data_IF_042286285552
#
_entry.id   IF_042286285552
#
_cell.length_a   1.000
_cell.length_b   1.000
_cell.length_c   1.000
_cell.angle_alpha   90.00
_cell.angle_beta   90.00
_cell.angle_gamma   90.00
#
_symmetry.space_group_name_H-M   'P 1'
#
loop_
_entity.id
_entity.type
_entity.pdbx_description
1 polymer ?
#
# COMPACT_ATOMS: atom_id res chain seq x y z
N UNK A 1 -7.63 25.93 18.03
CA UNK A 1 -7.54 26.14 16.33
C UNK A 1 -6.57 25.79 15.68
N UNK A 2 -6.21 24.64 15.27
CA UNK A 2 -6.70 24.00 13.90
C UNK A 2 -5.75 24.03 12.49
N UNK A 3 -5.47 23.24 12.33
CA UNK A 3 -4.57 22.40 11.50
C UNK A 3 -4.92 21.15 10.97
N UNK A 4 -6.38 20.94 10.80
CA UNK A 4 -7.21 19.91 10.00
C UNK A 4 -5.74 20.41 8.27
N UNK A 5 -5.27 20.26 8.21
CA UNK A 5 -4.31 20.41 6.69
C UNK A 5 -4.16 19.11 6.34
N UNK A 6 -5.18 18.39 5.66
CA UNK A 6 -4.60 17.56 4.30
C UNK A 6 -3.23 17.61 3.70
N UNK A 7 -2.42 16.84 4.82
CA UNK A 7 -1.14 16.54 4.14
C UNK A 7 -0.79 15.56 2.86
N UNK A 8 -1.78 16.34 1.83
CA UNK A 8 -0.74 15.37 0.06
C UNK A 8 0.67 15.41 0.58
N UNK A 9 0.74 14.31 0.72
CA UNK A 9 2.54 13.88 0.86
C UNK A 9 2.56 13.89 -0.56
N UNK A 10 3.01 14.33 -1.28
CA UNK A 10 3.25 14.56 -3.09
C UNK A 10 4.84 13.90 -2.94
N UNK A 11 5.12 13.16 -3.70
CA UNK A 11 6.44 12.66 -4.41
C UNK A 11 8.10 12.94 -3.18
N UNK A 12 8.91 13.01 -2.43
CA UNK A 12 10.03 12.62 -2.79
C UNK A 12 10.43 11.47 -3.90
N UNK A 13 11.50 11.64 -4.80
CA UNK A 13 12.27 10.61 -5.17
C UNK A 13 13.16 10.01 -4.06
N UNK A 14 12.67 9.28 -3.88
CA UNK A 14 13.18 8.45 -2.48
C UNK A 14 14.40 7.50 -3.49
N UNK A 15 15.41 7.87 -3.51
CA UNK A 15 16.37 7.37 -4.71
C UNK A 15 16.64 5.54 -4.52
N UNK A 16 15.93 5.46 -3.11
CA UNK A 16 15.86 3.96 -3.18
C UNK A 16 14.99 3.74 -2.02
N UNK A 17 13.13 3.33 -2.79
CA UNK A 17 12.69 2.42 -1.20
C UNK A 17 13.52 1.76 -0.64
N UNK A 18 13.00 2.14 0.96
CA UNK A 18 13.68 1.50 1.95
C UNK A 18 13.26 -0.27 1.96
N UNK A 19 13.76 -1.17 2.00
CA UNK A 19 14.15 -2.20 2.50
C UNK A 19 12.87 -2.88 3.65
N UNK A 20 11.81 -3.24 2.85
CA UNK A 20 10.90 -3.70 3.61
C UNK A 20 10.26 -5.53 3.71
N UNK A 21 9.65 -6.41 4.87
CA UNK A 21 9.09 -7.24 4.57
C UNK A 21 8.03 -7.61 5.02
N UNK A 22 7.17 -7.68 4.53
CA UNK A 22 5.32 -7.76 4.69
C UNK A 22 5.09 -8.99 4.71
N UNK A 23 3.46 -8.91 5.12
CA UNK A 23 3.21 -10.51 4.82
C UNK A 23 1.80 -10.62 3.77
N UNK A 24 1.78 -11.43 2.84
CA UNK A 24 1.18 -11.59 1.73
C UNK A 24 -0.30 -12.60 2.45
N UNK A 25 -1.42 -12.38 1.20
CA UNK A 25 -3.05 -12.96 1.63
C UNK A 25 -2.71 -14.63 2.15
N UNK A 26 -1.38 -15.39 1.57
CA UNK A 26 -1.05 -16.73 2.34
C UNK A 26 -0.49 -17.06 3.31
N UNK A 27 -0.09 -15.89 4.47
CA UNK A 27 0.53 -15.39 5.18
C UNK A 27 2.17 -15.73 5.23
N UNK A 28 2.89 -15.62 3.70
CA UNK A 28 4.19 -15.83 3.65
C UNK A 28 4.67 -14.44 3.79
N UNK A 29 6.07 -14.39 4.31
CA UNK A 29 6.34 -13.09 3.59
C UNK A 29 7.01 -12.57 2.36
N UNK A 30 7.09 -11.71 2.22
CA UNK A 30 7.17 -10.93 1.33
C UNK A 30 8.22 -10.19 1.14
N UNK A 31 9.38 -9.64 1.04
CA UNK A 31 10.34 -8.34 0.55
C UNK A 31 10.41 -7.76 -0.41
N UNK A 32 10.91 -6.47 -0.31
CA UNK A 32 10.60 -5.64 -1.95
C UNK A 32 11.37 -6.27 -3.31
N UNK A 33 12.77 -7.08 -2.83
CA UNK A 33 13.60 -7.79 -3.71
C UNK A 33 12.82 -8.84 -4.22
N UNK A 34 11.26 -9.63 -3.77
CA UNK A 34 10.97 -10.93 -4.49
C UNK A 34 10.13 -10.01 -5.70
N UNK A 35 10.08 -8.61 -6.12
CA UNK A 35 9.51 -7.93 -7.19
C UNK A 35 10.78 -6.70 -7.93
N UNK A 36 12.00 -7.75 -7.91
CA UNK A 36 13.51 -6.94 -8.81
C UNK A 36 12.23 -7.28 -10.28
N UNK A 37 13.81 -6.83 -11.24
CA UNK A 37 13.06 -6.82 -12.67
C UNK A 37 11.19 -6.00 -13.10
N UNK A 38 10.63 -5.80 -12.04
CA UNK A 38 9.19 -4.80 -12.50
C UNK A 38 9.53 -3.37 -11.89
N UNK A 39 8.68 -2.47 -12.15
CA UNK A 39 8.43 -1.20 -11.90
C UNK A 39 7.21 -1.72 -10.55
N UNK A 40 7.42 -0.95 -9.55
CA UNK A 40 6.66 -1.33 -8.60
C UNK A 40 5.84 -0.30 -7.70
N UNK A 41 4.52 0.26 -7.82
CA UNK A 41 3.83 1.38 -7.55
C UNK A 41 2.94 0.45 -6.18
N UNK A 42 3.53 1.14 -5.06
CA UNK A 42 2.83 0.72 -3.60
C UNK A 42 2.20 1.69 -3.45
N UNK A 43 0.95 1.24 -3.41
CA UNK A 43 -0.41 2.04 -3.11
C UNK A 43 -0.78 1.91 -2.02
N UNK A 44 -0.22 2.52 -0.71
CA UNK A 44 -0.22 2.71 0.66
C UNK A 44 -1.44 3.54 1.11
N UNK A 45 -2.88 2.48 1.90
CA UNK A 45 -3.53 3.13 2.58
C UNK A 45 -3.90 3.03 3.94
N UNK A 46 -4.97 3.62 4.37
CA UNK A 46 -4.93 3.18 6.36
C UNK A 46 -5.56 1.96 6.38
N UNK A 47 -6.90 1.50 5.67
CA UNK A 47 -7.40 0.44 5.29
C UNK A 47 -8.28 0.16 4.28
N UNK A 48 -8.16 -1.25 3.83
CA UNK A 48 -8.55 -1.67 2.36
C UNK A 48 -10.44 -2.01 2.71
N UNK A 49 -10.83 -1.62 4.20
CA UNK A 49 -12.59 -1.66 4.21
C UNK A 49 -12.97 -0.02 4.12
N UNK A 50 -12.38 0.60 3.78
CA UNK A 50 -13.22 1.92 3.53
C UNK A 50 -13.62 2.13 1.91
N UNK A 51 -14.86 2.62 1.84
CA UNK A 51 -15.44 2.70 0.78
C UNK A 51 -14.20 3.70 -0.89
N UNK A 52 -13.68 4.70 0.12
CA UNK A 52 -12.63 5.71 -0.67
C UNK A 52 -11.16 4.30 -1.36
N UNK A 53 -10.75 3.75 -0.32
CA UNK A 53 -10.04 2.69 -0.86
C UNK A 53 -10.34 2.01 -1.93
N UNK A 54 -11.34 0.83 -1.66
CA UNK A 54 -12.44 0.49 -3.18
C UNK A 54 -12.23 0.87 -4.21
N UNK A 55 -12.58 2.27 -4.21
CA UNK A 55 -12.74 2.95 -5.84
C UNK A 55 -11.53 3.52 -6.33
N UNK A 56 -10.93 3.55 -5.27
CA UNK A 56 -9.63 4.08 -5.64
C UNK A 56 -8.15 2.95 -6.41
N UNK A 57 -8.57 1.82 -5.40
CA UNK A 57 -7.82 0.40 -6.12
C UNK A 57 -8.38 0.01 -7.69
N UNK A 58 -9.33 0.47 -7.48
CA UNK A 58 -10.58 -0.46 -8.64
C UNK A 58 -9.61 0.49 -9.78
N UNK A 59 -10.25 2.02 -10.09
CA UNK A 59 -9.42 2.89 -11.03
C UNK A 59 -8.25 2.43 -11.31
N UNK A 60 -7.06 2.92 -10.23
CA UNK A 60 -5.81 2.35 -10.19
C UNK A 60 -5.29 0.75 -10.67
N UNK A 61 -5.88 0.33 -10.12
CA UNK A 61 -5.55 -0.95 -11.20
C UNK A 61 -5.96 -0.88 -12.51
N UNK A 62 -7.18 -0.88 -12.58
CA UNK A 62 -7.23 -1.06 -13.85
C UNK A 62 -6.36 -0.23 -14.59
N UNK A 63 -5.91 0.79 -14.69
CA UNK A 63 -5.25 1.89 -15.80
C UNK A 63 -3.67 1.12 -15.16
N UNK A 64 -3.39 0.63 -14.23
CA UNK A 64 -2.10 -0.29 -13.71
C UNK A 64 -1.83 -1.65 -14.47
N UNK A 65 -3.06 -2.27 -14.88
CA UNK A 65 -2.90 -3.72 -15.15
C UNK A 65 -2.60 -3.41 -17.42
N UNK A 66 -3.28 -2.19 -17.75
CA UNK A 66 -2.72 -1.49 -19.05
C UNK A 66 -1.11 -1.53 -19.51
N UNK A 67 -0.11 -0.83 -18.57
CA UNK A 67 1.17 -1.11 -18.36
C UNK A 67 2.14 -1.89 -18.35
N UNK A 68 2.93 -2.33 -19.09
CA UNK A 68 3.71 -3.31 -19.08
C UNK A 68 5.06 -3.26 -17.86
N UNK A 69 5.44 -4.42 -17.74
CA UNK A 69 6.38 -4.73 -16.60
C UNK A 69 6.60 -4.00 -15.09
N UNK A 70 5.39 -4.35 -14.76
CA UNK A 70 4.90 -3.57 -13.34
C UNK A 70 4.39 -4.59 -12.33
N UNK A 71 4.16 -4.20 -11.24
CA UNK A 71 3.72 -4.83 -9.85
C UNK A 71 2.73 -3.73 -9.32
N UNK A 72 1.44 -4.17 -8.81
CA UNK A 72 0.79 -2.97 -8.14
C UNK A 72 1.18 -3.58 -6.28
N UNK A 73 1.33 -3.22 -5.36
CA UNK A 73 1.64 -3.77 -4.03
C UNK A 73 0.33 -2.79 -3.40
N UNK A 74 -0.88 -3.51 -3.25
CA UNK A 74 -1.64 -3.04 -1.81
C UNK A 74 -0.92 -3.10 -0.45
N UNK A 75 -0.95 -1.95 -0.15
CA UNK A 75 -0.08 -2.32 1.53
C UNK A 75 -1.26 -1.44 2.65
N UNK A 76 -1.23 -2.42 3.66
CA UNK A 76 -1.94 -1.71 4.98
C UNK A 76 -1.64 -2.63 5.86
N UNK A 77 -2.30 -2.08 7.25
CA UNK A 77 -2.20 -3.00 8.72
C UNK A 77 -3.20 -3.96 8.48
N UNK A 78 -4.32 -3.79 7.60
CA UNK A 78 -5.18 -5.47 7.94
C UNK A 78 -4.91 -6.56 7.53
N UNK A 79 -5.01 -7.41 8.11
CA UNK A 79 -4.96 -8.16 8.27
C UNK A 79 -4.81 -9.36 7.11
N UNK A 80 -3.94 -10.12 6.83
CA UNK A 80 -4.32 -10.89 5.26
C UNK A 80 -5.59 -11.37 5.07
N UNK A 81 -6.46 -12.04 5.81
CA UNK A 81 -7.75 -12.44 5.76
C UNK A 81 -8.75 -11.29 5.29
N UNK A 82 -8.41 -10.00 5.72
CA UNK A 82 -9.60 -9.03 4.96
C UNK A 82 -8.81 -8.54 3.69
N UNK A 83 -7.70 -8.44 3.71
CA UNK A 83 -7.34 -8.03 2.21
C UNK A 83 -7.82 -9.00 1.31
N UNK A 84 -8.07 -10.54 1.61
CA UNK A 84 -8.05 -11.26 0.46
C UNK A 84 -9.30 -11.51 -0.19
N UNK A 85 -10.13 -10.73 1.15
CA UNK A 85 -11.73 -10.63 0.89
C UNK A 85 -12.26 -9.55 0.07
N UNK A 86 -11.30 -8.66 -0.13
CA UNK A 86 -10.68 -7.52 -0.69
C UNK A 86 -10.82 -7.68 -2.26
N UNK A 87 -9.36 -8.28 -2.16
CA UNK A 87 -8.93 -8.82 -3.66
C UNK A 87 -9.54 -9.98 -4.34
N UNK A 88 -10.27 -10.99 -3.85
CA UNK A 88 -11.18 -12.31 -4.07
C UNK A 88 -12.83 -11.73 -5.15
N UNK A 89 -13.21 -9.95 -4.66
CA UNK A 89 -14.21 -9.58 -4.83
C UNK A 89 -14.10 -8.96 -6.41
N UNK A 90 -12.61 -8.89 -6.56
CA UNK A 90 -12.66 -7.51 -7.19
C UNK A 90 -11.43 -8.20 -8.98
N UNK A 91 -11.38 -9.23 -8.93
CA UNK A 91 -10.79 -9.86 -10.21
C UNK A 91 -9.74 -9.14 -10.58
N UNK A 92 -8.57 -8.77 -9.67
CA UNK A 92 -7.54 -7.52 -10.36
C UNK A 92 -6.39 -8.64 -10.72
N UNK A 93 -5.89 -8.46 -11.82
CA UNK A 93 -4.55 -9.02 -12.69
C UNK A 93 -3.69 -8.21 -12.17
N UNK A 94 -2.22 -8.93 -11.93
CA UNK A 94 -0.88 -8.00 -11.45
C UNK A 94 -1.12 -6.93 -10.32
N UNK A 95 -2.17 -7.25 -9.25
CA UNK A 95 -2.17 -6.60 -8.02
C UNK A 95 -1.48 -7.62 -6.70
N UNK A 96 -0.44 -7.32 -5.70
CA UNK A 96 -0.18 -8.30 -4.52
C UNK A 96 -0.64 -7.71 -3.12
N UNK A 97 -1.91 -8.00 -2.48
CA UNK A 97 -1.88 -7.27 -1.34
C UNK A 97 -0.43 -7.83 0.01
N UNK A 98 -0.34 -6.60 0.49
CA UNK A 98 0.41 -6.73 1.19
C UNK A 98 0.10 -6.10 2.81
N UNK A 99 0.73 -6.89 4.04
CA UNK A 99 -0.13 -6.60 5.32
C UNK A 99 1.15 -6.33 6.11
N UNK A 100 1.25 -4.98 6.55
CA UNK A 100 2.08 -4.90 7.66
C UNK A 100 1.90 -4.92 9.03
N UNK A 101 0.73 -5.82 9.44
CA UNK A 101 0.78 -6.16 10.39
C UNK A 101 1.88 -6.53 11.36
N UNK A 102 2.59 -7.34 10.90
CA UNK A 102 4.15 -8.06 11.77
C UNK A 102 5.33 -7.06 11.56
N UNK A 103 4.92 -5.97 10.93
CA UNK A 103 5.95 -4.91 10.45
C UNK A 103 5.50 -3.59 11.02
N UNK A 104 5.17 -3.23 12.23
CA UNK A 104 4.62 -1.96 12.81
C UNK A 104 5.37 -0.75 12.31
N UNK A 105 6.61 -1.06 12.01
CA UNK A 105 7.74 0.25 12.01
C UNK A 105 7.12 0.38 10.91
N UNK A 106 7.24 -0.20 9.69
CA UNK A 106 7.00 0.12 8.20
C UNK A 106 6.19 1.48 7.64
N UNK A 107 5.23 1.89 8.76
CA UNK A 107 4.63 2.99 8.37
C UNK A 107 5.25 4.40 8.93
N UNK A 108 5.94 3.85 9.66
CA UNK A 108 7.28 5.05 9.99
C UNK A 108 8.44 5.38 9.00
N UNK A 109 9.10 4.12 9.19
CA UNK A 109 9.83 4.24 7.68
C UNK A 109 10.08 4.79 7.52
N UNK A 110 8.87 4.40 6.48
CA UNK A 110 8.24 4.93 5.25
C UNK A 110 7.73 6.60 4.82
N UNK A 111 7.10 7.10 6.66
CA UNK A 111 7.16 8.70 6.71
C UNK A 111 5.62 8.73 6.04
N UNK A 112 4.27 7.75 6.65
CA UNK A 112 3.18 7.45 5.87
C UNK A 112 2.79 7.42 7.25
N UNK A 113 3.07 6.91 8.84
CA UNK A 113 2.13 6.89 9.83
C UNK A 113 1.45 7.95 10.19
N UNK A 114 -0.04 7.81 10.31
CA UNK A 114 -0.73 8.82 10.83
C UNK A 114 -0.30 9.08 12.34
N UNK A 115 -0.12 9.84 12.59
CA UNK A 115 0.16 10.61 14.36
C UNK A 115 -0.56 11.08 15.07
N UNK A 116 -1.55 11.49 14.01
CA UNK A 116 -2.68 11.72 15.24
C UNK A 116 -4.25 11.81 14.54
N UNK A 117 -5.51 12.18 15.83
CA UNK A 117 -7.02 11.79 15.24
C UNK A 117 -7.30 10.09 15.73
N UNK A 118 -8.43 9.78 15.13
CA UNK A 118 -9.23 8.60 15.72
C UNK A 118 -8.23 7.56 14.78
N UNK A 119 -7.52 7.50 13.81
CA UNK A 119 -6.73 6.76 12.80
C UNK A 119 -5.41 6.39 13.20
N UNK A 120 -4.99 7.24 14.19
CA UNK A 120 -3.53 7.11 14.61
C UNK A 120 -3.08 6.05 14.89
N UNK A 121 -1.78 5.66 14.21
CA UNK A 121 -1.06 4.47 13.94
C UNK A 121 -1.20 3.69 12.68
N UNK A 122 -2.40 3.78 11.89
CA UNK A 122 -2.71 3.20 10.69
C UNK A 122 -1.46 4.46 9.25
N UNK A 123 -1.72 3.55 8.25
CA UNK A 123 -0.86 4.51 7.26
C UNK A 123 -2.01 5.73 6.50
N UNK A 124 -1.25 6.87 5.97
CA UNK A 124 -2.07 7.67 5.50
C UNK A 124 -1.78 7.16 4.04
N UNK A 125 -2.80 7.47 2.97
CA UNK A 125 -3.42 6.91 1.90
C UNK A 125 -2.10 7.65 0.88
N UNK A 126 -1.06 6.89 0.60
CA UNK A 126 -0.06 7.51 -0.66
C UNK A 126 -0.26 6.71 -1.51
N UNK A 127 0.78 7.08 -2.73
CA UNK A 127 0.93 5.84 -3.83
C UNK A 127 2.33 6.41 -4.25
N UNK A 128 3.43 5.30 -4.00
CA UNK A 128 5.19 5.49 -4.04
C UNK A 128 5.44 5.15 -5.64
N UNK A 129 6.22 5.70 -6.58
CA UNK A 129 6.96 4.16 -7.55
C UNK A 129 7.82 4.33 -7.51
N UNK A 130 8.32 3.43 -7.41
CA UNK A 130 9.60 2.42 -7.46
C UNK A 130 10.44 1.83 -8.76
N UNK A 131 11.16 2.04 -9.35
CA UNK A 131 11.86 1.65 -10.48
C UNK A 131 12.89 0.79 -10.34
#
# INVERSE_FOLDING_TARGET
>A
MGRCCYQWYFFQPVDKAKQFTLVESDLAEKSLSDYQGKRKILNIFPSIDTGVCATSIRKFNQIASQLENRVVLCISADLPFAQSRFCGAEALKNVVTLSFFRAPTFSKDHGVEMTSGPLKGLAVRTVVIHR
#
